data_IF_908993252105
#
_entry.id   IF_908993252105
#
_cell.length_a   1.000
_cell.length_b   1.000
_cell.length_c   1.000
_cell.angle_alpha   90.00
_cell.angle_beta   90.00
_cell.angle_gamma   90.00
#
_symmetry.space_group_name_H-M   'P 1'
#
loop_
_entity.id
_entity.type
_entity.pdbx_description
1 polymer ?
#
# COMPACT_ATOMS: atom_id res chain seq x y z
N UNK A 1 -10.96 -11.09 -7.43
CA UNK A 1 -9.90 -10.63 -7.83
C UNK A 1 -9.51 -10.45 -6.42
N UNK A 2 -8.41 -11.15 -5.49
CA UNK A 2 -8.05 -10.34 -3.93
C UNK A 2 -7.35 -9.09 -3.84
N UNK A 3 -7.42 -8.44 -3.22
CA UNK A 3 -6.63 -7.16 -2.81
C UNK A 3 -5.35 -6.79 -3.11
N UNK A 4 -4.77 -7.75 -3.55
CA UNK A 4 -3.56 -7.96 -3.88
C UNK A 4 -3.03 -7.65 -5.40
N UNK A 5 -4.26 -8.29 -5.59
CA UNK A 5 -4.49 -8.64 -7.53
C UNK A 5 -4.63 -7.30 -7.78
N UNK A 6 -5.70 -7.02 -7.07
CA UNK A 6 -6.41 -5.48 -7.30
C UNK A 6 -5.30 -4.06 -7.36
N UNK A 7 -4.16 -4.33 -6.14
CA UNK A 7 -3.17 -3.22 -6.28
C UNK A 7 -2.71 -3.65 -7.85
N UNK A 8 -2.10 -4.31 -7.79
CA UNK A 8 -1.03 -4.64 -9.49
C UNK A 8 -2.03 -4.43 -10.38
N UNK A 9 -2.69 -4.47 -10.46
CA UNK A 9 -3.86 -4.32 -11.47
C UNK A 9 -3.88 -2.73 -11.85
N UNK A 10 -4.35 -2.15 -10.39
CA UNK A 10 -4.03 -1.03 -10.49
C UNK A 10 -3.24 -0.13 -10.97
N UNK A 11 -2.01 -0.84 -10.55
CA UNK A 11 -0.41 0.00 -10.44
C UNK A 11 -0.20 -0.07 -11.97
N UNK A 12 -0.79 -1.07 -12.81
CA UNK A 12 -0.04 -1.72 -14.28
C UNK A 12 -1.29 -0.40 -14.99
N UNK A 13 -2.24 0.12 -14.51
CA UNK A 13 -3.23 0.76 -15.32
C UNK A 13 -2.98 2.24 -15.24
N UNK A 14 -2.36 2.50 -14.03
CA UNK A 14 -2.66 4.23 -13.18
C UNK A 14 -0.99 4.48 -13.12
N UNK A 15 -0.16 3.87 -14.10
CA UNK A 15 1.25 4.59 -14.03
C UNK A 15 2.04 3.72 -14.89
N UNK A 16 3.41 4.34 -15.28
CA UNK A 16 4.08 3.79 -16.01
C UNK A 16 5.35 2.58 -15.74
N UNK A 17 4.84 1.98 -14.47
CA UNK A 17 5.99 1.44 -14.07
C UNK A 17 5.80 0.10 -14.72
N UNK A 18 7.18 -0.61 -14.62
CA UNK A 18 7.80 -1.99 -15.47
C UNK A 18 6.63 -2.82 -14.74
N UNK A 19 6.06 -3.92 -15.39
CA UNK A 19 5.97 -4.71 -14.32
C UNK A 19 6.48 -5.68 -13.31
N UNK A 20 7.99 -5.86 -13.47
CA UNK A 20 8.96 -6.32 -12.39
C UNK A 20 8.55 -5.50 -11.21
N UNK A 21 8.42 -4.11 -11.51
CA UNK A 21 8.27 -3.04 -10.30
C UNK A 21 6.94 -3.48 -9.55
N UNK A 22 5.67 -3.74 -10.75
CA UNK A 22 4.46 -3.88 -10.34
C UNK A 22 4.50 -5.25 -9.11
N UNK A 23 5.65 -6.03 -9.48
CA UNK A 23 5.36 -7.37 -8.66
C UNK A 23 6.31 -7.61 -7.17
N UNK A 24 7.37 -6.30 -7.96
CA UNK A 24 8.08 -5.88 -6.41
C UNK A 24 7.47 -5.10 -5.05
N UNK A 25 6.43 -4.22 -5.61
CA UNK A 25 5.36 -3.96 -4.92
C UNK A 25 4.25 -4.21 -4.32
N UNK A 26 3.90 -4.91 -5.12
CA UNK A 26 2.54 -6.11 -4.68
C UNK A 26 3.28 -7.09 -3.51
N UNK A 27 4.48 -7.27 -3.94
CA UNK A 27 5.20 -8.22 -3.25
C UNK A 27 5.36 -7.63 -1.40
N UNK A 28 6.00 -6.35 -1.95
CA UNK A 28 6.56 -5.53 -0.61
C UNK A 28 5.45 -5.52 0.72
N UNK A 29 4.40 -4.98 0.21
CA UNK A 29 3.20 -4.74 0.99
C UNK A 29 2.76 -6.16 1.61
N UNK A 30 3.43 -7.35 0.87
CA UNK A 30 3.05 -8.82 1.83
C UNK A 30 4.12 -8.88 2.88
N UNK A 31 5.20 -8.49 2.78
CA UNK A 31 6.39 -8.51 3.20
C UNK A 31 6.11 -7.14 4.37
N UNK A 32 5.82 -6.34 4.35
CA UNK A 32 5.54 -5.21 5.71
C UNK A 32 4.06 -5.66 6.54
N UNK A 33 3.58 -6.07 5.96
CA UNK A 33 2.68 -7.19 6.52
C UNK A 33 3.04 -7.86 7.54
N UNK A 34 4.04 -9.12 7.17
CA UNK A 34 3.81 -9.77 7.77
C UNK A 34 5.35 -9.54 9.23
N UNK A 35 6.26 -8.60 8.70
CA UNK A 35 6.80 -7.94 9.49
C UNK A 35 6.08 -7.03 10.84
N UNK A 36 4.87 -6.60 10.13
CA UNK A 36 4.65 -5.35 11.29
C UNK A 36 3.68 -6.44 12.36
N UNK A 37 3.43 -8.18 11.62
CA UNK A 37 2.22 -8.57 12.59
C UNK A 37 3.49 -9.26 13.61
N UNK A 38 4.82 -9.86 13.03
CA UNK A 38 6.00 -10.18 13.79
C UNK A 38 6.17 -9.54 14.97
N UNK A 39 6.15 -7.99 14.75
CA UNK A 39 6.30 -7.17 15.92
C UNK A 39 4.89 -6.88 16.54
N UNK A 40 3.64 -7.40 16.50
CA UNK A 40 2.84 -7.24 17.39
C UNK A 40 2.27 -6.23 17.13
N UNK A 41 2.34 -5.30 15.68
CA UNK A 41 1.90 -4.21 15.23
C UNK A 41 0.73 -3.80 14.25
N UNK A 42 0.63 -5.21 14.07
CA UNK A 42 -0.40 -5.50 13.26
C UNK A 42 -1.39 -6.77 13.08
N UNK A 43 -2.45 -6.62 12.84
CA UNK A 43 -3.46 -8.25 12.88
C UNK A 43 -3.40 -8.38 11.74
N UNK A 44 -2.96 -9.67 10.82
CA UNK A 44 -3.93 -9.85 9.33
C UNK A 44 -3.03 -9.07 8.27
N UNK A 45 -3.38 -8.85 7.38
CA UNK A 45 -2.43 -8.16 6.02
C UNK A 45 -3.18 -5.87 6.25
N UNK A 46 -2.08 -5.22 5.62
CA UNK A 46 -2.42 -4.34 4.72
C UNK A 46 -3.18 -4.47 4.17
N UNK A 47 -3.44 -5.50 2.87
CA UNK A 47 -4.58 -5.70 1.99
C UNK A 47 -5.75 -5.74 3.02
N UNK A 48 -6.07 -5.75 3.97
CA UNK A 48 -7.29 -6.21 4.41
C UNK A 48 -7.92 -4.83 4.90
N UNK A 49 -6.98 -3.23 4.84
CA UNK A 49 -7.35 -2.32 5.55
C UNK A 49 -7.76 -1.34 4.41
N UNK A 50 -8.99 -0.65 4.46
CA UNK A 50 -9.99 0.28 3.71
C UNK A 50 -9.42 1.74 3.45
N UNK A 51 -8.66 2.14 5.15
CA UNK A 51 -8.43 3.25 5.04
C UNK A 51 -7.40 4.00 4.85
N UNK A 52 -7.01 4.86 3.64
CA UNK A 52 -5.68 5.45 3.47
C UNK A 52 -4.89 6.21 4.57
N UNK A 53 -5.54 6.91 5.80
CA UNK A 53 -5.35 7.21 6.98
C UNK A 53 -4.44 6.36 7.95
N UNK A 54 -5.16 5.09 8.15
CA UNK A 54 -4.46 3.99 8.71
C UNK A 54 -3.64 3.52 8.18
N UNK A 55 -3.15 3.27 6.47
CA UNK A 55 -2.27 2.94 5.77
C UNK A 55 -1.27 3.75 6.32
N UNK A 56 -1.26 5.14 6.09
CA UNK A 56 -0.50 6.09 6.70
C UNK A 56 0.46 6.14 7.94
N UNK A 57 -0.43 5.82 8.94
CA UNK A 57 -0.22 5.18 10.20
C UNK A 57 0.61 4.16 10.23
N UNK A 58 0.23 3.14 9.37
CA UNK A 58 1.06 1.96 9.40
C UNK A 58 2.53 2.26 8.56
N UNK A 59 2.55 2.74 7.42
CA UNK A 59 3.83 3.21 6.65
C UNK A 59 4.97 4.14 7.49
N UNK A 60 4.26 5.33 8.56
CA UNK A 60 5.23 6.02 9.33
C UNK A 60 5.40 5.13 10.28
N UNK A 61 4.86 4.19 10.84
CA UNK A 61 5.03 3.43 12.02
C UNK A 61 6.59 2.21 11.66
N UNK A 62 6.34 1.80 10.90
CA UNK A 62 6.84 0.74 9.92
C UNK A 62 8.45 1.76 9.80
N UNK A 63 8.60 2.19 8.74
CA UNK A 63 9.17 3.14 8.85
C UNK A 63 10.11 4.23 10.06
N UNK A 64 9.33 4.02 11.20
CA UNK A 64 10.29 4.26 12.47
C UNK A 64 11.61 3.58 12.92
N UNK A 65 11.06 2.20 12.48
CA UNK A 65 11.55 0.78 13.03
C UNK A 65 12.95 1.17 12.17
N UNK A 66 14.23 0.94 13.26
CA UNK A 66 15.58 1.46 12.68
C UNK A 66 15.92 0.31 11.49
N UNK A 67 15.69 -1.00 11.78
CA UNK A 67 15.72 -2.35 10.88
C UNK A 67 14.94 -2.25 9.73
N UNK A 68 13.92 -1.57 9.81
CA UNK A 68 13.14 -1.19 8.68
C UNK A 68 13.76 -0.50 7.88
N UNK A 69 13.91 0.66 8.64
CA UNK A 69 14.98 1.48 7.75
C UNK A 69 15.55 1.45 6.75
N UNK A 70 16.61 0.68 7.30
CA UNK A 70 17.93 0.29 7.16
C UNK A 70 17.69 -0.78 5.89
N UNK A 71 16.86 -1.81 6.02
CA UNK A 71 16.02 -2.61 4.93
C UNK A 71 15.02 -1.71 3.60
N UNK A 72 14.89 -0.96 4.04
CA UNK A 72 14.50 -0.04 2.73
C UNK A 72 15.32 1.18 2.30
N UNK A 73 16.60 1.67 2.83
CA UNK A 73 17.52 1.97 2.30
C UNK A 73 17.95 1.12 0.99
N UNK A 74 18.53 -0.42 1.97
CA UNK A 74 19.52 -1.05 1.45
C UNK A 74 18.61 -1.86 -0.23
N UNK A 75 17.25 -1.80 0.22
CA UNK A 75 16.44 -2.04 -0.79
C UNK A 75 16.31 -1.03 -1.82
N UNK A 76 16.75 0.40 -1.95
CA UNK A 76 16.79 1.01 -2.62
C UNK A 76 15.44 1.96 -2.72
N UNK A 77 14.63 2.20 -1.64
CA UNK A 77 13.15 2.52 -1.20
C UNK A 77 12.27 2.09 -1.58
N UNK A 78 12.05 0.83 -1.73
CA UNK A 78 11.15 -0.02 -2.60
C UNK A 78 10.26 -0.69 -1.61
N UNK A 79 10.56 -0.55 -0.15
CA UNK A 79 9.40 -0.73 0.89
C UNK A 79 8.90 1.16 1.03
N UNK A 80 9.32 1.82 1.04
CA UNK A 80 8.75 3.54 0.93
C UNK A 80 7.65 3.09 0.20
N UNK A 81 8.35 3.31 -1.27
CA UNK A 81 7.64 3.15 -2.13
C UNK A 81 6.09 2.71 -2.49
N UNK A 82 6.44 1.35 -2.34
CA UNK A 82 5.15 0.51 -2.22
C UNK A 82 3.97 0.85 -1.37
N UNK A 83 4.44 1.34 -0.06
CA UNK A 83 3.47 1.82 0.75
C UNK A 83 3.17 3.03 0.18
N UNK A 84 3.45 4.05 -0.26
CA UNK A 84 3.56 5.23 -0.80
C UNK A 84 1.72 5.33 -2.27
N UNK A 85 2.76 4.17 -3.07
CA UNK A 85 1.63 3.33 -4.17
C UNK A 85 0.65 2.78 -3.48
N UNK A 86 0.95 1.85 -2.24
CA UNK A 86 -0.36 1.48 -1.89
C UNK A 86 -1.46 1.94 -0.78
N UNK A 87 -0.90 3.35 -0.63
CA UNK A 87 -2.20 4.51 0.00
C UNK A 87 -2.80 5.02 -1.19
N UNK A 88 -1.95 6.00 -2.52
CA UNK A 88 -2.89 6.32 -3.21
C UNK A 88 -4.08 5.33 -3.61
N UNK A 89 -3.58 4.13 -3.96
CA UNK A 89 -4.45 2.86 -4.18
C UNK A 89 -5.69 2.78 -3.55
N UNK A 90 -5.66 2.58 -1.96
CA UNK A 90 -6.44 2.94 -1.37
C UNK A 90 -7.73 4.02 -1.23
N UNK A 91 -6.72 5.40 -1.66
CA UNK A 91 -6.99 6.70 -1.54
C UNK A 91 -8.20 6.67 -2.79
N UNK A 92 -8.20 5.79 -4.22
CA UNK A 92 -8.86 6.12 -5.45
C UNK A 92 -10.38 5.02 -5.40
N UNK A 93 -9.77 4.09 -4.34
CA UNK A 93 -10.58 2.88 -4.16
C UNK A 93 -11.59 3.29 -3.67
N UNK A 94 -11.59 4.44 -2.50
CA UNK A 94 -12.11 4.88 -1.69
C UNK A 94 -12.92 6.22 -2.27
N UNK A 95 -12.66 6.95 -2.72
CA UNK A 95 -13.13 7.53 -4.18
C UNK A 95 -14.07 7.55 -5.20
N UNK A 96 -14.34 6.13 -5.38
CA UNK A 96 -15.77 5.73 -6.54
C UNK A 96 -17.19 6.06 -5.49
N UNK A 97 -16.73 6.10 -4.58
CA UNK A 97 -18.12 7.01 -3.64
C UNK A 97 -18.68 8.12 -3.25
N UNK A 98 -17.76 9.04 -4.05
CA UNK A 98 -17.88 10.42 -4.18
C UNK A 98 -18.57 11.55 -5.17
N UNK A 99 -19.18 10.41 -6.42
CA UNK A 99 -19.67 11.14 -7.34
C UNK A 99 -20.97 10.42 -7.72
N UNK A 100 -21.92 10.00 -6.69
CA UNK A 100 -23.03 10.52 -6.99
C UNK A 100 -24.09 11.15 -6.30
N UNK A 101 -24.78 11.79 -6.79
CA UNK A 101 -25.65 13.21 -5.71
C UNK A 101 -25.03 14.37 -5.82
N UNK A 102 -24.92 15.36 -7.06
CA UNK A 102 -24.96 16.39 -7.30
C UNK A 102 -25.64 16.08 -8.80
N UNK A 103 -26.60 16.23 -8.83
CA UNK A 103 -27.46 17.15 -9.93
C UNK A 103 -29.17 17.20 -9.52
N UNK A 104 -29.82 17.74 -8.57
CA UNK A 104 -30.65 17.75 -8.45
C UNK A 104 -30.97 19.21 -8.67
N UNK A 105 -31.46 19.64 -10.11
CA UNK A 105 -32.16 21.01 -10.73
C UNK A 105 -33.33 20.68 -11.39
#
# INVERSE_FOLDING_TARGET
MNKKEAFSKWLSEHTNLAQSTVDKYSGAINTISSELVEQGKLYGSLYQINNSVTIDKKSKMYLSIPQFQDKDLRGNRMYSNALKYYKKYVESDGREFTHVLEDGK
#
